data_IF_535528521148
#
_entry.id   IF_535528521148
#
_cell.length_a   1.000
_cell.length_b   1.000
_cell.length_c   1.000
_cell.angle_alpha   90.00
_cell.angle_beta   90.00
_cell.angle_gamma   90.00
#
_symmetry.space_group_name_H-M   'P 1'
#
loop_
_entity.id
_entity.type
_entity.pdbx_description
1 polymer ?
#
# COMPACT_ATOMS: atom_id res chain seq x y z
N UNK A 1 17.08 10.36 9.33
CA UNK A 1 16.74 11.17 8.33
C UNK A 1 15.09 11.28 8.13
N UNK A 2 14.82 12.38 7.59
CA UNK A 2 13.43 12.50 6.82
C UNK A 2 12.90 12.06 5.60
N UNK A 3 12.39 12.03 5.22
CA UNK A 3 11.73 11.08 3.86
C UNK A 3 11.46 12.29 3.24
N UNK A 4 11.78 13.13 1.76
CA UNK A 4 11.40 14.45 1.37
C UNK A 4 10.34 14.20 0.62
N UNK A 5 9.42 14.57 -0.11
CA UNK A 5 8.89 14.78 -1.29
C UNK A 5 9.60 16.10 -2.37
N UNK A 6 9.22 15.79 -4.06
CA UNK A 6 9.88 16.29 -4.53
C UNK A 6 7.97 17.51 -5.23
N UNK A 7 8.50 18.72 -5.49
CA UNK A 7 7.47 19.45 -6.12
C UNK A 7 6.61 18.86 -7.28
N UNK A 8 5.45 18.63 -7.56
CA UNK A 8 4.39 18.15 -8.51
C UNK A 8 4.47 18.95 -9.67
N UNK A 9 4.89 20.18 -9.37
CA UNK A 9 5.14 21.23 -10.44
C UNK A 9 6.65 21.57 -11.25
N UNK A 10 7.54 21.41 -10.58
CA UNK A 10 8.57 22.05 -10.95
C UNK A 10 9.87 20.89 -10.83
N UNK A 11 9.28 19.56 -9.99
CA UNK A 11 10.44 18.59 -10.04
C UNK A 11 11.70 19.03 -8.51
N UNK A 12 11.82 20.05 -8.27
CA UNK A 12 12.42 20.41 -7.37
C UNK A 12 12.20 19.79 -5.87
N UNK A 13 12.82 19.36 -5.02
CA UNK A 13 12.80 18.76 -3.56
C UNK A 13 11.65 20.10 -3.09
N UNK A 14 11.21 19.14 -1.81
CA UNK A 14 10.57 20.44 -1.34
C UNK A 14 11.13 20.15 0.27
N UNK A 15 11.25 21.05 1.29
CA UNK A 15 11.52 21.54 2.22
C UNK A 15 10.70 22.10 3.37
N UNK A 16 10.73 21.36 4.34
CA UNK A 16 9.57 22.01 5.72
C UNK A 16 9.70 23.46 5.90
N UNK A 17 8.97 24.25 5.93
CA UNK A 17 8.71 25.77 6.13
C UNK A 17 7.47 25.98 7.16
N UNK A 18 7.42 25.86 8.58
CA UNK A 18 7.11 25.88 9.48
C UNK A 18 5.56 24.95 9.18
N UNK A 19 4.35 25.38 9.20
CA UNK A 19 3.20 24.01 8.93
C UNK A 19 3.11 23.75 6.97
N UNK A 20 4.04 24.18 6.36
CA UNK A 20 4.19 23.89 5.07
C UNK A 20 5.49 23.10 4.51
N UNK A 21 5.00 22.63 2.98
CA UNK A 21 6.09 22.22 2.46
C UNK A 21 6.57 22.94 1.23
N UNK A 22 8.14 23.73 1.12
CA UNK A 22 8.22 24.57 -0.03
C UNK A 22 9.27 24.21 -0.99
N UNK A 23 9.33 24.76 -2.23
CA UNK A 23 10.19 24.44 -2.92
C UNK A 23 10.70 25.68 -3.49
N UNK A 24 12.24 25.17 -3.84
CA UNK A 24 12.93 26.68 -4.45
C UNK A 24 12.13 27.92 -5.30
N UNK A 25 11.20 27.16 -6.15
CA UNK A 25 10.38 28.10 -6.88
C UNK A 25 9.66 28.80 -6.54
N UNK A 26 9.36 28.73 -4.95
CA UNK A 26 8.53 28.97 -4.33
C UNK A 26 6.76 28.56 -4.27
N UNK A 27 7.19 27.02 -5.07
CA UNK A 27 5.58 26.56 -4.29
C UNK A 27 5.50 26.28 -3.71
N UNK A 28 4.43 26.46 -3.13
CA UNK A 28 4.01 25.85 -1.09
C UNK A 28 2.35 24.88 -1.19
N UNK A 29 2.80 24.17 -0.33
CA UNK A 29 1.63 22.87 0.41
C UNK A 29 1.78 22.80 1.71
N UNK A 30 0.53 23.02 2.04
CA UNK A 30 -0.24 22.87 3.20
C UNK A 30 0.74 21.57 3.92
N UNK A 31 1.07 21.49 5.16
CA UNK A 31 0.65 20.07 6.05
C UNK A 31 -0.18 20.34 6.79
N UNK A 32 -1.56 19.08 5.83
CA UNK A 32 -2.70 19.28 7.38
C UNK A 32 -2.21 18.84 8.82
N UNK A 33 -3.83 19.05 9.93
CA UNK A 33 -3.50 18.66 11.27
C UNK A 33 -2.46 17.53 11.01
N UNK A 34 -2.67 16.08 10.36
CA UNK A 34 -2.40 14.85 10.75
C UNK A 34 -1.16 14.56 9.77
N UNK A 35 -0.62 15.79 9.40
CA UNK A 35 0.85 15.70 8.97
C UNK A 35 1.33 14.72 7.77
N UNK A 36 0.19 14.66 6.98
CA UNK A 36 0.44 14.27 5.37
C UNK A 36 0.52 15.70 4.51
N UNK A 37 0.88 15.54 3.41
CA UNK A 37 0.83 16.54 2.54
C UNK A 37 -0.09 16.77 1.09
N UNK A 38 -0.77 17.38 0.62
CA UNK A 38 -1.60 16.87 -0.70
C UNK A 38 -0.65 17.73 -1.86
N UNK A 39 0.20 16.55 -2.45
CA UNK A 39 0.71 16.86 -3.77
C UNK A 39 -0.22 16.76 -5.07
N UNK A 40 -1.31 16.14 -4.77
CA UNK A 40 -2.40 15.10 -6.09
C UNK A 40 -2.32 16.93 -6.70
N UNK A 41 -2.09 16.94 -8.48
CA UNK A 41 -2.36 17.77 -8.77
C UNK A 41 -3.93 18.14 -9.52
N UNK A 42 -4.86 19.22 -9.37
CA UNK A 42 -6.40 19.05 -9.82
C UNK A 42 -6.01 18.68 -11.28
N UNK A 43 -5.89 17.44 -11.77
CA UNK A 43 -6.55 17.13 -13.38
C UNK A 43 -8.16 16.86 -13.02
N UNK A 44 -8.15 17.29 -14.31
CA UNK A 44 -9.66 17.44 -14.86
C UNK A 44 -9.90 16.11 -15.15
N UNK A 45 -10.21 15.20 -13.91
CA UNK A 45 -10.69 13.84 -13.72
C UNK A 45 -12.11 14.17 -13.14
N UNK A 46 -13.08 13.66 -14.60
CA UNK A 46 -14.75 13.35 -13.53
C UNK A 46 -14.80 12.41 -13.46
N UNK A 47 -13.90 11.65 -12.47
CA UNK A 47 -14.31 10.59 -11.49
C UNK A 47 -14.37 11.25 -10.10
N UNK A 48 -15.72 11.20 -9.26
CA UNK A 48 -16.01 11.68 -7.74
C UNK A 48 -14.70 11.10 -6.76
N UNK A 49 -14.49 9.90 -7.06
CA UNK A 49 -13.62 9.33 -6.02
C UNK A 49 -12.39 8.87 -6.46
N UNK A 50 -11.14 9.62 -5.78
CA UNK A 50 -10.21 8.73 -5.65
C UNK A 50 -9.80 7.83 -4.62
N UNK A 51 -9.45 6.11 -4.66
CA UNK A 51 -9.08 5.55 -3.77
C UNK A 51 -9.94 5.06 -2.95
N UNK A 52 -9.91 4.60 -1.92
CA UNK A 52 -10.87 4.12 -0.28
C UNK A 52 -11.52 4.96 0.36
N UNK A 53 -12.51 4.59 0.47
CA UNK A 53 -13.39 5.34 1.60
C UNK A 53 -13.24 5.21 2.82
N UNK A 54 -13.93 6.16 3.29
CA UNK A 54 -13.65 5.93 5.01
C UNK A 54 -13.87 4.38 5.71
N UNK A 55 -14.76 4.19 5.27
CA UNK A 55 -15.41 2.58 5.49
C UNK A 55 -14.76 1.50 5.50
N UNK A 56 -14.43 1.25 3.82
CA UNK A 56 -13.31 0.51 3.80
C UNK A 56 -12.16 0.76 4.48
N UNK A 57 -11.25 2.17 4.60
CA UNK A 57 -9.94 2.06 5.44
C UNK A 57 -10.40 1.65 6.85
N UNK A 58 -11.34 1.90 7.60
CA UNK A 58 -11.78 1.54 8.88
C UNK A 58 -12.17 -0.20 9.04
N UNK A 59 -12.50 -0.58 7.82
CA UNK A 59 -12.92 -2.28 7.72
C UNK A 59 -11.62 -3.10 7.22
N UNK A 60 -10.59 -2.31 6.50
CA UNK A 60 -9.42 -2.72 6.76
C UNK A 60 -8.17 -2.62 8.27
N UNK A 61 -8.50 -1.60 8.56
CA UNK A 61 -8.01 -1.41 9.66
C UNK A 61 -8.00 -2.59 11.01
N UNK A 62 -9.44 -2.79 11.30
CA UNK A 62 -10.26 -3.51 12.10
C UNK A 62 -9.75 -4.90 11.87
N UNK A 63 -9.98 -5.49 10.23
CA UNK A 63 -9.30 -6.86 9.83
C UNK A 63 -7.69 -7.03 10.41
N UNK A 64 -6.79 -6.57 9.73
CA UNK A 64 -6.19 -5.99 9.99
C UNK A 64 -5.20 -6.12 11.66
N UNK A 65 -5.68 -5.41 11.66
CA UNK A 65 -5.69 -5.30 13.71
C UNK A 65 -5.58 -6.70 14.70
N UNK A 66 -6.41 -7.33 13.88
CA UNK A 66 -7.01 -8.43 14.21
C UNK A 66 -5.79 -9.65 13.83
N UNK A 67 -4.73 -9.55 13.11
CA UNK A 67 -3.40 -10.68 12.68
C UNK A 67 -4.16 -11.26 11.98
N UNK A 68 -4.95 -11.41 11.08
CA UNK A 68 -5.27 -12.52 10.16
C UNK A 68 -4.08 -12.21 9.12
N UNK A 69 -3.03 -11.54 8.84
CA UNK A 69 -2.41 -10.76 7.86
C UNK A 69 -0.56 -10.82 8.31
N UNK A 70 -0.70 -11.06 9.72
CA UNK A 70 0.61 -10.93 10.11
C UNK A 70 1.31 -12.10 9.72
N UNK A 71 1.19 -13.37 9.36
CA UNK A 71 2.18 -13.72 8.38
C UNK A 71 2.85 -13.33 7.09
N UNK A 72 1.79 -12.00 6.62
CA UNK A 72 2.63 -11.26 5.17
C UNK A 72 3.10 -10.32 6.01
N UNK A 73 2.86 -9.70 7.04
CA UNK A 73 3.42 -8.37 6.95
C UNK A 73 5.09 -8.88 7.95
N UNK A 74 4.86 -9.92 8.65
CA UNK A 74 6.11 -10.43 9.22
C UNK A 74 7.01 -10.48 8.15
N UNK A 75 6.75 -11.71 6.43
CA UNK A 75 7.72 -11.78 6.23
C UNK A 75 8.13 -10.77 5.26
N UNK A 76 7.17 -9.79 4.96
CA UNK A 76 7.68 -8.81 4.11
C UNK A 76 8.93 -7.74 4.95
N UNK A 77 8.53 -7.79 6.39
CA UNK A 77 9.33 -7.38 7.01
C UNK A 77 11.07 -8.16 7.00
N UNK A 78 10.64 -8.91 7.09
CA UNK A 78 11.90 -10.05 7.12
C UNK A 78 13.13 -9.95 5.99
N UNK A 79 12.15 -9.81 4.62
CA UNK A 79 12.78 -9.67 3.66
C UNK A 79 13.33 -8.25 3.35
N UNK A 80 12.59 -7.09 4.01
CA UNK A 80 13.52 -6.11 3.54
C UNK A 80 14.60 -5.87 4.85
N UNK A 81 14.63 -6.75 5.70
CA UNK A 81 15.65 -6.25 6.93
C UNK A 81 17.20 -7.31 6.21
N UNK A 82 16.88 -8.07 5.39
CA UNK A 82 17.93 -8.74 4.60
C UNK A 82 18.63 -7.86 4.09
N UNK A 83 18.12 -7.13 3.20
CA UNK A 83 18.40 -6.18 2.39
C UNK A 83 18.93 -4.43 3.03
N UNK A 84 18.13 -4.38 4.14
CA UNK A 84 18.51 -3.37 4.52
C UNK A 84 19.45 -3.03 5.79
N UNK A 85 19.95 -1.63 4.84
CA UNK A 85 21.12 -0.85 5.87
C UNK A 85 21.02 0.52 6.33
N UNK A 86 21.67 1.07 7.39
CA UNK A 86 21.28 2.11 7.65
C UNK A 86 21.37 3.64 6.39
N UNK A 87 20.42 4.44 7.03
CA UNK A 87 20.47 5.53 6.20
C UNK A 87 19.39 4.94 4.85
N UNK A 88 18.68 4.39 4.82
CA UNK A 88 18.34 4.30 4.02
C UNK A 88 16.82 4.86 3.39
N UNK A 89 16.13 5.03 2.13
CA UNK A 89 14.78 5.58 1.99
C UNK A 89 14.08 4.81 1.27
N UNK A 90 13.10 4.30 2.11
CA UNK A 90 12.29 3.21 1.52
C UNK A 90 10.77 4.27 1.53
N UNK A 91 10.24 3.61 0.18
CA UNK A 91 8.74 4.39 -0.20
C UNK A 91 7.47 3.29 -0.15
N UNK A 92 6.55 3.52 0.40
CA UNK A 92 5.27 2.70 0.01
C UNK A 92 4.56 3.59 -0.61
N UNK A 93 3.84 2.71 -1.91
CA UNK A 93 3.46 3.24 -2.84
C UNK A 93 1.91 2.48 -2.52
N UNK A 94 1.02 3.10 -2.62
CA UNK A 94 -0.14 2.50 -2.37
C UNK A 94 -0.58 2.08 -0.91
N UNK A 95 0.23 3.12 -0.16
CA UNK A 95 0.25 2.59 1.85
C UNK A 95 -0.63 2.31 2.58
N UNK A 96 -2.26 3.32 1.70
CA UNK A 96 -3.35 2.70 2.33
C UNK A 96 -3.24 3.56 4.05
N UNK A 97 -3.49 2.56 5.21
CA UNK A 97 -3.51 3.06 6.73
C UNK A 97 -2.14 3.20 6.97
N UNK A 98 -0.97 2.31 6.02
CA UNK A 98 0.74 2.10 6.91
C UNK A 98 0.63 1.06 7.78
N UNK A 99 -0.29 -0.11 7.52
CA UNK A 99 -0.55 -1.15 8.32
C UNK A 99 1.08 -1.71 8.07
N UNK A 100 1.39 -2.21 6.82
CA UNK A 100 3.00 -3.01 6.41
C UNK A 100 3.96 -1.60 6.93
N UNK A 101 4.12 -0.89 6.52
CA UNK A 101 4.70 0.35 6.83
C UNK A 101 4.94 0.74 8.12
N UNK A 102 3.85 0.93 8.79
CA UNK A 102 4.70 1.22 10.01
C UNK A 102 5.53 -0.36 11.41
N UNK A 103 4.77 -1.44 10.53
CA UNK A 103 5.69 -2.63 11.61
C UNK A 103 6.92 -2.74 10.76
N UNK A 104 7.27 -2.38 9.44
CA UNK A 104 8.51 -2.23 8.57
C UNK A 104 9.33 -0.81 9.96
N UNK A 105 8.65 0.14 9.77
CA UNK A 105 9.42 1.25 10.30
C UNK A 105 9.51 1.07 12.27
N UNK A 106 8.83 0.33 12.64
CA UNK A 106 8.95 0.06 14.12
C UNK A 106 10.57 -1.24 14.59
N UNK A 107 10.35 -2.00 12.98
CA UNK A 107 11.27 -2.94 12.94
C UNK A 107 13.18 -2.25 12.61
N UNK A 108 12.94 -1.11 12.02
CA UNK A 108 13.90 -0.16 11.32
C UNK A 108 13.87 1.19 11.57
N UNK A 109 14.17 1.54 12.88
CA UNK A 109 13.83 2.84 13.47
C UNK A 109 14.46 3.82 12.40
N UNK A 110 15.81 3.52 12.38
CA UNK A 110 17.09 4.15 11.24
C UNK A 110 16.75 4.50 10.27
N UNK A 111 15.50 3.69 8.99
CA UNK A 111 15.40 3.88 8.08
C UNK A 111 14.44 5.42 7.49
N UNK A 112 14.70 5.81 6.33
CA UNK A 112 13.89 7.23 6.00
C UNK A 112 12.58 6.69 5.58
N UNK A 113 11.73 6.79 6.16
CA UNK A 113 9.73 6.13 5.56
C UNK A 113 8.79 7.48 4.94
N UNK A 114 8.59 6.93 3.70
CA UNK A 114 7.85 7.45 2.63
C UNK A 114 6.81 6.52 2.64
N UNK A 115 5.74 7.42 2.30
CA UNK A 115 4.42 6.76 2.10
C UNK A 115 3.08 7.75 1.00
N UNK A 116 3.13 7.02 0.13
CA UNK A 116 2.17 7.57 -1.04
C UNK A 116 0.64 6.76 -0.91
N UNK A 117 -0.55 7.63 -0.75
CA UNK A 117 -1.72 7.09 -1.47
C UNK A 117 -2.80 8.11 -2.09
N UNK A 118 -3.84 7.69 -3.39
CA UNK A 118 -4.26 8.76 -3.68
C UNK A 118 -5.31 8.53 -2.12
N UNK A 119 -5.96 7.71 -1.63
CA UNK A 119 -6.89 8.31 -0.67
C UNK A 119 -6.69 9.08 0.74
N UNK A 120 -7.21 10.05 0.69
CA UNK A 120 -6.82 10.81 1.92
C UNK A 120 -6.88 10.52 2.85
N UNK A 121 -8.27 9.24 3.37
CA UNK A 121 -8.90 8.86 4.29
C UNK A 121 -8.07 7.90 5.14
N UNK A 122 -7.14 6.97 3.76
CA UNK A 122 -6.39 6.32 4.17
C UNK A 122 -4.89 6.90 5.04
N UNK A 123 -4.45 8.04 4.62
CA UNK A 123 -3.27 8.86 4.70
C UNK A 123 -3.78 9.41 6.77
N UNK A 124 -5.04 10.07 6.75
CA UNK A 124 -5.12 9.96 8.15
C UNK A 124 -5.30 9.24 9.10
N UNK A 125 -5.69 7.59 8.69
CA UNK A 125 -6.01 6.76 9.36
C UNK A 125 -4.21 6.62 9.92
N UNK A 126 -3.72 6.47 8.43
CA UNK A 126 -2.00 5.84 8.33
C UNK A 126 -1.27 6.91 9.61
N UNK A 127 -1.32 8.17 9.42
CA UNK A 127 -0.75 9.10 10.38
C UNK A 127 -0.78 8.88 11.72
N UNK A 128 -1.69 8.11 12.11
CA UNK A 128 -2.15 7.76 13.56
C UNK A 128 -1.03 6.39 14.39
N UNK A 129 -0.87 5.95 12.74
CA UNK A 129 0.14 4.31 13.08
C UNK A 129 1.91 4.77 13.83
N UNK A 130 2.05 5.90 12.87
CA UNK A 130 3.66 6.61 13.11
C UNK A 130 3.64 7.72 12.41
N UNK A 131 4.11 8.44 13.43
CA UNK A 131 4.31 9.63 13.56
C UNK A 131 5.73 9.48 12.67
N UNK A 132 6.79 8.73 11.91
CA UNK A 132 8.34 8.74 10.99
C UNK A 132 7.99 8.24 9.89
N UNK A 133 6.99 8.19 9.64
CA UNK A 133 6.57 8.05 7.67
C UNK A 133 6.10 9.54 7.54
N UNK A 134 6.72 9.60 6.36
CA UNK A 134 6.29 11.30 5.80
C UNK A 134 4.73 10.77 4.47
N UNK A 135 4.31 11.35 4.42
CA UNK A 135 2.60 11.07 4.23
C UNK A 135 2.42 12.19 2.81
N UNK A 136 2.22 11.38 1.67
CA UNK A 136 1.92 12.63 0.79
C UNK A 136 0.42 11.75 0.17
N UNK A 137 -0.70 12.63 -0.52
CA UNK A 137 -1.98 12.58 -1.29
C UNK A 137 -0.96 12.44 -2.63
N UNK A 138 -1.14 11.43 -3.43
CA UNK A 138 -0.43 11.58 -4.68
C UNK A 138 -0.85 10.43 -5.38
N UNK A 139 -0.45 10.16 -6.76
CA UNK A 139 -0.61 9.13 -7.59
C UNK A 139 0.50 8.26 -7.71
N UNK A 140 0.09 7.01 -7.54
CA UNK A 140 1.57 6.02 -7.82
C UNK A 140 1.66 6.34 -9.48
N UNK A 141 1.42 6.60 -10.27
CA UNK A 141 1.62 6.75 -11.89
C UNK A 141 2.15 8.05 -12.07
N UNK A 142 2.69 9.48 -11.36
CA UNK A 142 3.25 10.24 -11.58
C UNK A 142 3.98 10.74 -10.05
N UNK A 143 4.91 9.71 -9.46
CA UNK A 143 4.90 9.91 -8.09
C UNK A 143 6.48 11.50 -8.15
N UNK A 144 5.85 12.22 -6.96
CA UNK A 144 6.19 13.67 -6.39
C UNK A 144 7.69 13.16 -5.86
N UNK A 145 8.65 12.79 -6.22
CA UNK A 145 9.93 11.80 -5.56
C UNK A 145 11.02 12.27 -7.25
N UNK A 146 12.28 12.46 -6.40
CA UNK A 146 13.43 12.69 -7.56
C UNK A 146 13.62 11.46 -8.20
N UNK A 147 14.43 11.23 -9.10
CA UNK A 147 15.08 10.75 -10.24
C UNK A 147 16.43 10.05 -9.30
N UNK A 148 16.58 8.41 -8.56
CA UNK A 148 17.55 7.76 -8.09
C UNK A 148 17.33 8.27 -6.67
N UNK A 149 16.59 8.24 -6.26
CA UNK A 149 15.72 8.88 -4.81
C UNK A 149 16.32 7.95 -3.45
N UNK A 150 15.25 6.67 -3.92
CA UNK A 150 14.80 5.77 -3.03
C UNK A 150 16.05 4.83 -3.54
N UNK A 151 15.88 4.06 -1.97
CA UNK A 151 16.90 2.38 -2.01
C UNK A 151 15.67 1.28 -2.12
N UNK A 152 14.90 1.48 -1.38
CA UNK A 152 13.90 0.53 -1.65
C UNK A 152 12.37 1.27 -1.61
N UNK A 153 11.46 0.37 -2.69
CA UNK A 153 10.30 0.67 -3.34
C UNK A 153 9.34 -0.54 -2.74
N UNK A 154 8.04 -0.58 -1.74
CA UNK A 154 6.95 -1.12 -1.42
C UNK A 154 5.66 -1.38 -2.15
N UNK A 155 5.67 -1.94 -2.73
CA UNK A 155 3.76 -2.32 -3.01
C UNK A 155 3.67 -3.54 -2.87
N UNK A 156 2.54 -3.07 -1.80
CA UNK A 156 1.13 -4.10 -1.36
C UNK A 156 -0.23 -3.94 -1.92
N UNK A 157 -0.96 -4.81 -2.97
CA UNK A 157 -1.86 -4.96 -3.20
C UNK A 157 -2.28 -3.31 -4.10
N UNK A 158 -1.59 -2.76 -4.33
CA UNK A 158 -1.94 -1.48 -4.84
C UNK A 158 -1.38 -1.80 -6.45
N UNK A 159 -1.85 -1.14 -6.99
CA UNK A 159 -1.48 -0.19 -8.27
C UNK A 159 -0.49 0.14 -8.33
N UNK A 160 0.10 -0.39 -9.56
CA UNK A 160 2.26 0.89 -9.62
C UNK A 160 2.10 1.13 -11.03
N UNK A 161 3.21 1.68 -11.65
CA UNK A 161 3.93 1.79 -12.67
C UNK A 161 5.21 1.84 -12.44
N UNK A 162 5.81 1.09 -13.24
CA UNK A 162 6.65 0.03 -13.15
C UNK A 162 8.02 1.52 -13.20
N UNK A 163 8.01 2.09 -14.39
CA UNK A 163 8.70 2.56 -14.96
C UNK A 163 8.88 4.01 -13.97
N UNK A 164 8.07 4.57 -13.35
CA UNK A 164 7.98 5.30 -11.94
C UNK A 164 8.73 4.73 -11.02
N UNK A 165 8.58 3.56 -10.65
CA UNK A 165 9.13 2.48 -9.60
C UNK A 165 10.86 2.66 -9.77
N UNK A 166 11.21 2.50 -11.56
CA UNK A 166 12.51 2.57 -11.86
C UNK A 166 13.27 3.59 -11.83
N UNK A 167 12.42 4.92 -12.24
CA UNK A 167 12.65 6.03 -11.81
C UNK A 167 12.89 6.79 -10.75
N UNK A 168 12.51 6.65 -9.70
CA UNK A 168 12.83 7.06 -8.05
C UNK A 168 14.02 6.38 -7.52
N UNK A 169 13.82 4.95 -8.16
CA UNK A 169 15.20 3.88 -7.44
C UNK A 169 16.10 4.20 -7.67
N UNK A 170 17.20 4.38 -6.70
CA UNK A 170 19.15 4.08 -6.97
C UNK A 170 19.15 3.24 -8.20
N UNK A 171 20.22 3.52 -8.56
CA UNK A 171 20.94 2.22 -9.22
C UNK A 171 21.40 0.69 -8.04
N UNK A 172 20.86 -0.47 -8.42
CA UNK A 172 20.98 -1.78 -7.58
C UNK A 172 19.83 -1.34 -6.27
N UNK A 173 18.99 -0.52 -6.13
CA UNK A 173 17.89 -0.39 -5.73
C UNK A 173 17.03 -1.54 -5.57
N UNK A 174 15.87 -1.69 -4.77
CA UNK A 174 15.16 -2.91 -4.70
C UNK A 174 13.28 -2.45 -4.68
N UNK A 175 12.72 -3.20 -5.26
CA UNK A 175 11.34 -2.99 -5.55
C UNK A 175 10.65 -4.56 -4.46
N UNK A 176 10.08 -4.48 -3.60
CA UNK A 176 9.57 -5.63 -3.14
C UNK A 176 8.09 -5.08 -3.55
N UNK A 177 7.27 -6.47 -4.31
CA UNK A 177 5.67 -6.21 -4.64
C UNK A 177 5.12 -7.49 -3.53
N UNK A 178 3.75 -6.94 -3.41
CA UNK A 178 2.65 -8.43 -2.58
C UNK A 178 1.88 -8.20 -3.36
N UNK A 179 1.29 -9.23 -3.94
CA UNK A 179 0.14 -9.59 -4.78
C UNK A 179 -1.10 -11.08 -4.07
N UNK A 180 -2.10 -10.89 -4.21
CA UNK A 180 -2.88 -12.30 -4.05
C UNK A 180 -2.56 -13.39 -5.37
N UNK A 181 -2.24 -14.43 -4.83
CA UNK A 181 -2.21 -16.03 -5.48
C UNK A 181 -4.04 -16.54 -6.13
N UNK A 182 -3.73 -16.96 -6.65
CA UNK A 182 -4.95 -17.75 -7.32
C UNK A 182 -5.95 -17.82 -6.78
N UNK A 183 -5.48 -18.73 -5.60
CA UNK A 183 -7.12 -19.29 -4.91
C UNK A 183 -6.92 -17.88 -3.73
N UNK A 184 -6.39 -17.18 -3.34
CA UNK A 184 -6.09 -16.13 -2.30
C UNK A 184 -8.32 -15.86 -2.02
N UNK A 185 -9.12 -15.67 -1.07
CA UNK A 185 -9.68 -15.40 -0.23
C UNK A 185 -11.29 -16.50 -1.07
N UNK A 186 -10.83 -17.46 -1.57
CA UNK A 186 -11.69 -18.76 -2.50
C UNK A 186 -13.03 -18.78 -1.33
N UNK A 187 -13.36 -18.86 -0.24
CA UNK A 187 -14.19 -19.60 0.56
C UNK A 187 -14.82 -17.94 0.44
N UNK A 188 -14.64 -17.15 0.52
CA UNK A 188 -15.25 -15.64 0.71
C UNK A 188 -15.95 -15.36 -0.88
N UNK A 189 -15.41 -15.63 -1.97
CA UNK A 189 -15.95 -15.94 -3.58
C UNK A 189 -16.83 -16.68 -3.50
N UNK A 190 -16.77 -18.15 -3.05
CA UNK A 190 -17.55 -18.99 -3.28
C UNK A 190 -19.06 -18.15 -2.20
N UNK A 191 -19.02 -18.00 -1.09
CA UNK A 191 -20.58 -17.13 -0.83
C UNK A 191 -21.15 -16.14 -1.65
N UNK A 192 -20.02 -15.07 -2.38
CA UNK A 192 -20.63 -13.85 -2.99
C UNK A 192 -20.82 -14.16 -4.65
N UNK A 193 -20.30 -15.23 -4.94
CA UNK A 193 -20.42 -15.31 -6.64
C UNK A 193 -21.42 -16.50 -7.12
N UNK A 194 -22.11 -16.73 -7.81
CA UNK A 194 -22.40 -18.05 -8.38
C UNK A 194 -21.54 -19.01 -8.70
N UNK A 195 -20.31 -18.21 -8.97
CA UNK A 195 -19.54 -18.92 -10.22
C UNK A 195 -18.13 -17.99 -9.61
N UNK A 196 -17.52 -18.13 -8.95
CA UNK A 196 -16.35 -18.29 -8.08
C UNK A 196 -15.37 -18.72 -9.18
N UNK A 197 -14.11 -17.80 -9.28
CA UNK A 197 -12.86 -17.57 -10.25
C UNK A 197 -11.84 -17.27 -9.43
N UNK A 198 -10.42 -18.14 -9.80
CA UNK A 198 -9.42 -17.43 -9.57
C UNK A 198 -8.75 -16.15 -10.19
N UNK A 199 -8.06 -15.94 -9.07
CA UNK A 199 -7.52 -15.08 -9.49
C UNK A 199 -6.32 -14.57 -10.40
N UNK A 200 -6.24 -13.82 -11.71
CA UNK A 200 -5.19 -13.83 -12.56
C UNK A 200 -4.06 -13.66 -11.66
N UNK A 201 -2.51 -13.82 -11.90
CA UNK A 201 -1.18 -13.39 -11.35
C UNK A 201 -0.23 -13.51 -12.58
N UNK A 202 0.15 -12.25 -12.45
CA UNK A 202 1.40 -12.22 -13.34
C UNK A 202 2.51 -12.53 -12.73
N UNK A 203 3.29 -13.44 -12.92
CA UNK A 203 4.91 -14.00 -12.45
C UNK A 203 5.86 -12.88 -13.12
N UNK A 204 5.72 -12.21 -14.20
CA UNK A 204 7.18 -11.36 -15.22
C UNK A 204 7.78 -10.39 -14.21
N UNK A 205 8.54 -10.70 -14.48
CA UNK A 205 9.74 -9.47 -14.20
C UNK A 205 9.28 -8.14 -15.09
N UNK A 206 8.84 -6.91 -14.58
CA UNK A 206 9.16 -5.66 -15.79
C UNK A 206 10.59 -5.53 -15.96
N UNK A 207 10.28 -4.64 -17.05
CA UNK A 207 11.75 -4.46 -18.11
C UNK A 207 12.55 -3.40 -16.93
N UNK A 208 13.72 -3.90 -17.16
CA UNK A 208 14.58 -3.02 -16.08
C UNK A 208 14.95 -3.39 -14.48
N UNK A 209 14.13 -4.80 -14.40
CA UNK A 209 14.15 -5.45 -13.04
C UNK A 209 14.42 -6.48 -13.15
N UNK A 210 15.00 -7.56 -12.24
CA UNK A 210 15.31 -9.22 -11.72
C UNK A 210 14.81 -9.55 -10.83
N UNK A 211 14.22 -10.58 -10.60
CA UNK A 211 13.51 -10.73 -9.53
C UNK A 211 14.74 -11.45 -8.68
N UNK A 212 14.75 -11.38 -7.24
CA UNK A 212 16.20 -12.14 -6.62
C UNK A 212 15.47 -12.90 -5.69
N UNK A 213 14.04 -12.89 -4.96
CA UNK A 213 13.63 -13.95 -4.35
C UNK A 213 12.24 -13.53 -4.79
N UNK A 214 11.69 -14.79 -4.84
CA UNK A 214 10.06 -15.20 -4.80
C UNK A 214 9.56 -15.96 -3.92
N UNK A 215 8.81 -15.44 -2.67
CA UNK A 215 7.97 -16.16 -1.59
C UNK A 215 6.40 -16.64 -1.74
N UNK A 216 5.69 -17.46 -1.97
CA UNK A 216 4.41 -17.85 -1.81
C UNK A 216 3.95 -18.05 -0.13
N UNK A 217 2.99 -17.58 0.48
CA UNK A 217 2.32 -17.76 1.45
C UNK A 217 1.26 -18.38 1.06
N UNK A 218 0.75 -19.85 1.85
CA UNK A 218 -1.09 -20.07 1.75
C UNK A 218 -0.89 -20.81 3.04
N UNK A 219 -1.74 -20.36 3.43
CA UNK A 219 -2.50 -20.45 4.51
C UNK A 219 -4.11 -20.65 4.32
N UNK A 220 -4.62 -21.33 5.86
CA UNK A 220 -6.09 -21.14 5.46
C UNK A 220 -6.58 -20.59 6.97
N UNK A 221 -7.54 -19.07 6.97
CA UNK A 221 -7.87 -19.06 8.41
C UNK A 221 -9.24 -18.92 8.47
N UNK A 222 -9.67 -18.65 9.55
CA UNK A 222 -10.94 -19.27 10.34
C UNK A 222 -11.10 -17.48 10.71
N UNK A 223 -12.19 -16.73 9.77
CA UNK A 223 -12.51 -15.88 10.41
C UNK A 223 -14.19 -15.56 11.48
N UNK A 224 -13.72 -15.31 12.66
CA UNK A 224 -14.77 -15.54 13.74
C UNK A 224 -15.67 -13.87 13.46
N UNK A 225 -16.92 -14.82 13.55
CA UNK A 225 -17.56 -13.18 14.25
C UNK A 225 -18.43 -12.40 13.00
N UNK A 226 -19.43 -12.49 12.65
CA UNK A 226 -20.38 -11.39 10.88
C UNK A 226 -19.17 -10.24 10.96
N UNK A 227 -18.91 -9.49 12.18
CA UNK A 227 -18.14 -7.83 12.00
C UNK A 227 -16.50 -8.35 11.46
N UNK A 228 -16.15 -9.46 11.45
CA UNK A 228 -14.47 -9.79 11.29
C UNK A 228 -15.16 -9.90 9.68
N UNK A 229 -16.01 -10.83 9.55
CA UNK A 229 -16.30 -11.49 7.87
C UNK A 229 -16.49 -10.25 6.92
N UNK A 230 -17.72 -8.95 7.68
CA UNK A 230 -17.96 -7.81 6.82
C UNK A 230 -16.84 -7.17 7.08
N UNK A 231 -15.36 -6.94 7.42
CA UNK A 231 -14.99 -6.24 7.32
C UNK A 231 -13.55 -6.55 6.43
N UNK A 232 -12.89 -7.76 6.10
CA UNK A 232 -12.55 -8.74 5.03
C UNK A 232 -13.59 -8.69 3.59
N UNK A 233 -14.99 -8.74 3.83
CA UNK A 233 -15.59 -8.46 2.24
C UNK A 233 -14.97 -6.78 1.93
N UNK A 234 -15.50 -5.95 3.14
CA UNK A 234 -15.74 -4.41 2.83
C UNK A 234 -13.93 -3.64 2.67
N UNK A 235 -13.12 -4.27 2.89
CA UNK A 235 -11.62 -4.11 2.26
C UNK A 235 -11.24 -4.49 1.35
N UNK A 236 -11.84 -5.43 0.45
CA UNK A 236 -11.80 -5.93 -0.91
C UNK A 236 -12.37 -5.16 -2.05
N UNK A 237 -11.90 -5.05 -3.20
CA UNK A 237 -13.01 -4.73 -4.85
C UNK A 237 -13.86 -5.19 -4.54
N UNK A 238 -14.10 -6.56 -3.86
CA UNK A 238 -15.58 -7.33 -4.23
C UNK A 238 -16.21 -6.82 -3.72
N UNK A 239 -16.93 -6.08 -2.67
CA UNK A 239 -17.86 -5.21 -1.67
C UNK A 239 -18.22 -4.38 -3.14
N UNK A 240 -17.67 -3.71 -3.93
CA UNK A 240 -18.33 -2.99 -5.05
C UNK A 240 -18.65 -3.19 -6.74
N UNK A 241 -18.65 -4.75 -6.55
CA UNK A 241 -18.69 -5.66 -7.35
C UNK A 241 -19.77 -6.63 -6.97
N UNK A 242 -20.33 -6.37 -5.97
CA UNK A 242 -21.20 -7.30 -5.08
C UNK A 242 -22.64 -6.92 -5.30
N UNK A 243 -23.68 -7.23 -5.80
CA UNK A 243 -25.04 -7.11 -5.82
C UNK A 243 -25.58 -7.05 -4.63
N UNK A 244 -26.60 -6.08 -4.05
CA UNK A 244 -27.51 -6.57 -2.31
C UNK A 244 -27.54 -8.25 -2.43
N UNK A 245 -28.23 -8.38 -2.93
CA UNK A 245 -28.70 -9.87 -2.58
C UNK A 245 -27.67 -10.64 -2.22
N UNK A 246 -26.74 -10.30 -2.71
CA UNK A 246 -25.33 -11.19 -2.58
C UNK A 246 -24.61 -11.05 -1.41
N UNK A 247 -24.54 -9.45 -1.13
CA UNK A 247 -23.66 -9.04 -0.25
C UNK A 247 -24.42 -9.22 1.24
N UNK A 248 -25.82 -9.23 1.37
CA UNK A 248 -27.14 -10.04 2.30
C UNK A 248 -26.68 -11.62 2.65
N UNK A 249 -25.84 -12.39 2.10
CA UNK A 249 -25.86 -14.00 2.59
C UNK A 249 -24.68 -13.70 3.73
N UNK A 250 -23.98 -12.55 3.51
CA UNK A 250 -23.12 -12.21 4.58
C UNK A 250 -23.63 -12.04 5.94
N UNK A 251 -24.50 -11.34 6.24
CA UNK A 251 -25.23 -11.35 7.12
C UNK A 251 -25.36 -11.90 8.15
N UNK A 252 -25.49 -13.30 8.13
CA UNK A 252 -25.86 -14.35 9.13
C UNK A 252 -24.76 -15.51 9.16
N UNK A 253 -23.65 -15.15 8.54
CA UNK A 253 -22.45 -15.93 8.69
C UNK A 253 -22.28 -15.56 9.78
N UNK A 254 -21.27 -16.42 10.90
CA UNK A 254 -21.06 -16.50 12.28
C UNK A 254 -19.07 -16.54 12.25
N UNK A 255 -19.18 -17.45 11.01
CA UNK A 255 -17.79 -18.25 10.56
C UNK A 255 -17.07 -18.40 9.23
N UNK A 256 -15.91 -17.72 8.90
CA UNK A 256 -15.45 -18.35 7.59
C UNK A 256 -14.49 -18.70 7.38
N UNK A 257 -14.24 -19.81 6.78
CA UNK A 257 -12.97 -20.26 6.46
C UNK A 257 -12.80 -19.80 4.98
N UNK A 258 -11.59 -19.29 4.81
CA UNK A 258 -11.03 -19.23 3.46
C UNK A 258 -9.59 -19.26 3.49
N UNK A 259 -8.98 -19.04 2.39
CA UNK A 259 -7.45 -19.17 1.79
C UNK A 259 -7.17 -17.75 1.55
N UNK A 260 -5.83 -17.51 2.56
CA UNK A 260 -5.39 -16.54 1.93
C UNK A 260 -3.95 -16.56 1.39
N UNK A 261 -3.66 -16.02 0.00
CA UNK A 261 -2.47 -16.99 -0.59
C UNK A 261 -2.11 -15.80 -1.26
N UNK A 262 -0.80 -15.44 -0.98
CA UNK A 262 -0.05 -14.13 -1.31
C UNK A 262 1.43 -14.58 -1.99
N UNK A 263 1.63 -13.92 -3.37
CA UNK A 263 2.92 -14.17 -3.63
C UNK A 263 3.66 -12.32 -3.47
N UNK A 264 4.79 -12.70 -3.10
CA UNK A 264 6.05 -11.81 -2.56
C UNK A 264 7.19 -11.88 -3.72
N UNK A 265 7.34 -10.64 -4.65
CA UNK A 265 8.69 -10.83 -5.43
C UNK A 265 9.66 -9.90 -4.38
N UNK A 266 10.51 -9.86 -4.46
CA UNK A 266 11.50 -8.70 -4.26
C UNK A 266 12.80 -9.05 -5.61
N UNK A 267 12.48 -7.79 -6.31
CA UNK A 267 13.51 -7.47 -7.34
C UNK A 267 14.20 -6.25 -6.99
N UNK A 268 14.92 -6.48 -8.09
CA UNK A 268 16.42 -5.53 -8.44
C UNK A 268 16.77 -4.84 -9.67
N UNK A 269 16.98 -3.55 -9.34
CA UNK A 269 16.69 -2.18 -10.79
C UNK A 269 18.28 -2.93 -11.41
N UNK A 270 17.96 -3.08 -12.55
CA UNK A 270 19.44 -3.43 -13.41
C UNK A 270 19.42 -2.59 -14.43
#
# INVERSE_FOLDING_TARGET
MSFNFSCPVCGCRLEKDGGSLRCASGHCFDLAKQGYVNLLQSQKSSSKRHGDDKLMVKSRSDFLDKGYYDSLADKITGMIGESASSDMRLIDLGCGECFYTSRVAKAFPDLAYGGIDISKQALIAGSKRSKNISLAVASVFNLPIEDEYCDFAMTVFAPHNSDEIHRVLKSNGYWLIAYPLERHLMGLKDLIYEKPYLNEVDRSAPDGFEIKEHVEIKEKITVCGNEDIMNLFRMTPYYYKTGKSDQEKLYSIGSLETEIEFGIDLMKKV
#
